data_IF_298282885898
#
_entry.id   IF_298282885898
#
_cell.length_a   1.000
_cell.length_b   1.000
_cell.length_c   1.000
_cell.angle_alpha   90.00
_cell.angle_beta   90.00
_cell.angle_gamma   90.00
#
_symmetry.space_group_name_H-M   'P 1'
#
loop_
_entity.id
_entity.type
_entity.pdbx_description
1 polymer ?
#
# COMPACT_ATOMS: atom_id res chain seq x y z
N UNK A 1 4.03 -54.44 -9.54
CA UNK A 1 5.42 -53.32 -9.33
C UNK A 1 4.15 -51.96 -9.11
N UNK A 2 5.07 -51.30 -7.89
CA UNK A 2 4.08 -50.08 -7.28
C UNK A 2 4.25 -48.82 -8.03
N UNK A 3 3.80 -48.72 -8.78
CA UNK A 3 4.05 -47.00 -9.41
C UNK A 3 3.58 -45.78 -8.14
N UNK A 4 4.91 -45.62 -7.34
CA UNK A 4 4.56 -44.49 -6.93
C UNK A 4 4.65 -43.26 -7.75
N UNK A 5 4.23 -42.11 -6.55
CA UNK A 5 4.39 -40.48 -7.33
C UNK A 5 3.86 -40.09 -8.24
N UNK A 6 3.13 -38.38 -8.26
CA UNK A 6 3.40 -37.39 -7.36
C UNK A 6 2.01 -36.63 -7.75
N UNK A 7 1.67 -36.08 -6.41
CA UNK A 7 0.79 -35.04 -6.57
C UNK A 7 1.20 -33.64 -6.90
N UNK A 8 1.11 -33.17 -8.11
CA UNK A 8 1.62 -31.43 -7.96
C UNK A 8 0.66 -30.63 -7.49
N UNK A 9 0.80 -30.58 -5.63
CA UNK A 9 0.72 -29.17 -5.65
C UNK A 9 1.47 -27.83 -6.31
N UNK A 10 1.05 -27.60 -7.26
CA UNK A 10 1.31 -26.16 -8.04
C UNK A 10 0.67 -25.45 -6.89
N UNK A 11 0.92 -24.81 -5.64
CA UNK A 11 1.25 -23.90 -5.35
C UNK A 11 1.54 -22.92 -6.06
N UNK A 12 1.30 -22.20 -7.29
CA UNK A 12 1.50 -20.70 -7.97
C UNK A 12 1.35 -19.60 -6.90
N UNK A 13 2.27 -20.00 -5.44
CA UNK A 13 2.10 -18.56 -4.95
C UNK A 13 3.28 -18.41 -4.34
N UNK A 14 3.74 -17.28 -4.64
CA UNK A 14 5.34 -16.86 -4.89
C UNK A 14 5.77 -16.44 -6.02
N UNK A 15 5.57 -15.92 -6.85
CA UNK A 15 6.43 -14.91 -7.92
C UNK A 15 6.10 -13.73 -8.10
N UNK A 16 7.01 -12.57 -7.78
CA UNK A 16 8.13 -12.30 -7.86
C UNK A 16 8.32 -11.14 -6.38
N UNK A 17 9.15 -11.86 -5.94
CA UNK A 17 10.07 -11.02 -4.98
C UNK A 17 11.69 -10.90 -5.85
N UNK A 18 11.26 -9.39 -6.77
CA UNK A 18 12.47 -9.12 -7.44
C UNK A 18 12.33 -7.33 -7.87
N UNK A 19 12.55 -6.35 -7.38
CA UNK A 19 12.53 -5.29 -7.78
C UNK A 19 11.52 -4.13 -7.33
N UNK A 20 10.05 -4.86 -6.50
CA UNK A 20 8.72 -4.19 -6.12
C UNK A 20 9.66 -2.72 -5.10
N UNK A 21 9.43 -1.68 -5.24
CA UNK A 21 9.50 -0.71 -4.68
C UNK A 21 8.36 -0.64 -3.44
N UNK A 22 9.09 -0.58 -2.23
CA UNK A 22 8.35 -1.02 -0.61
C UNK A 22 7.89 0.11 -0.56
N UNK A 23 6.45 0.81 -0.48
CA UNK A 23 5.89 1.39 0.96
C UNK A 23 5.82 0.84 1.91
N UNK A 24 6.02 2.07 3.23
CA UNK A 24 5.80 1.69 4.14
C UNK A 24 4.84 2.68 4.73
N UNK A 25 4.05 2.36 5.04
CA UNK A 25 2.92 2.37 5.86
C UNK A 25 2.99 2.68 7.29
N UNK A 26 2.78 3.72 8.17
CA UNK A 26 2.82 3.72 9.54
C UNK A 26 1.20 4.52 10.22
N UNK A 27 0.91 3.99 11.18
CA UNK A 27 -0.08 3.78 11.92
C UNK A 27 -0.41 5.00 13.44
N UNK A 28 0.89 4.97 13.13
CA UNK A 28 1.53 5.19 15.05
C UNK A 28 2.26 3.88 15.93
N UNK A 29 1.81 2.66 15.83
CA UNK A 29 2.98 2.12 16.88
C UNK A 29 3.73 1.12 15.97
N UNK A 30 4.40 0.48 16.28
CA UNK A 30 5.79 -0.81 15.97
C UNK A 30 5.05 -1.72 14.20
N UNK A 31 3.76 -1.41 13.91
CA UNK A 31 3.45 -1.88 12.53
C UNK A 31 3.49 -0.80 11.47
N UNK A 32 4.72 -1.44 10.51
CA UNK A 32 5.11 -0.73 9.71
C UNK A 32 4.38 -1.96 8.55
N UNK A 33 3.54 -1.20 8.03
CA UNK A 33 2.99 -2.81 6.91
C UNK A 33 3.56 -1.84 5.53
N UNK A 34 4.76 -3.06 4.87
CA UNK A 34 5.14 -3.11 3.45
C UNK A 34 3.99 -3.32 2.37
N UNK A 35 4.20 -2.40 1.28
CA UNK A 35 3.43 -2.47 0.58
C UNK A 35 3.56 -2.25 -1.25
N UNK A 36 3.01 -3.30 -1.99
CA UNK A 36 3.67 -2.73 -3.25
C UNK A 36 2.95 -1.36 -3.95
N UNK A 37 3.58 -0.85 -4.66
CA UNK A 37 2.61 0.35 -5.89
C UNK A 37 1.54 -0.15 -6.04
N UNK A 38 0.67 0.61 -6.64
CA UNK A 38 -1.07 0.19 -7.36
C UNK A 38 -1.54 -0.35 -6.60
N UNK A 39 -1.35 -0.95 -5.58
CA UNK A 39 -2.56 -1.80 -4.54
C UNK A 39 -3.34 -0.16 -4.05
N UNK A 40 -4.35 -0.53 -4.20
CA UNK A 40 -5.51 0.35 -2.75
C UNK A 40 -4.85 -0.49 -1.60
N UNK A 41 -5.18 0.84 -0.20
CA UNK A 41 -4.83 0.22 0.38
C UNK A 41 -5.93 0.52 1.67
N UNK A 42 -6.36 0.30 2.85
CA UNK A 42 -7.28 1.06 3.91
C UNK A 42 -6.53 2.49 4.46
N UNK A 43 -6.48 3.16 4.48
CA UNK A 43 -6.45 5.19 4.96
C UNK A 43 -6.52 4.49 6.71
N UNK A 44 -7.73 3.35 7.01
CA UNK A 44 -7.44 3.54 8.39
C UNK A 44 -6.61 2.05 8.89
N UNK A 45 -6.04 1.23 9.40
CA UNK A 45 -5.93 0.05 10.19
C UNK A 45 -7.28 -0.41 11.03
N UNK A 46 -6.89 -1.87 11.14
CA UNK A 46 -7.97 -2.70 12.06
C UNK A 46 -9.06 -2.31 13.23
N UNK A 47 -7.89 -0.97 14.39
CA UNK A 47 -8.44 -0.48 15.23
C UNK A 47 -9.11 1.11 14.83
N UNK A 48 -9.52 1.41 13.59
CA UNK A 48 -10.00 2.82 12.76
C UNK A 48 -8.82 3.93 13.10
N UNK A 49 -7.51 3.75 13.53
CA UNK A 49 -6.37 4.43 13.46
C UNK A 49 -6.15 4.93 12.30
N UNK A 50 -6.21 6.21 11.92
CA UNK A 50 -5.77 6.88 10.78
C UNK A 50 -4.28 6.63 10.46
N UNK A 51 -3.73 7.00 8.81
CA UNK A 51 -2.38 6.38 8.62
C UNK A 51 -1.93 7.98 9.14
N UNK A 52 -0.67 7.60 9.48
CA UNK A 52 0.41 8.89 10.17
C UNK A 52 1.38 9.52 9.76
N UNK A 53 1.64 8.13 8.73
CA UNK A 53 3.15 8.54 7.58
C UNK A 53 3.22 7.09 6.49
N UNK A 54 3.86 7.60 5.91
CA UNK A 54 4.64 7.37 3.96
C UNK A 54 5.64 7.22 4.24
N UNK A 55 6.19 6.27 3.79
CA UNK A 55 7.75 6.26 3.35
C UNK A 55 8.33 5.54 2.29
N UNK A 56 8.90 5.89 1.20
CA UNK A 56 8.89 5.58 -0.20
C UNK A 56 10.46 5.74 -0.17
N UNK A 57 11.17 4.77 -0.71
CA UNK A 57 12.48 4.60 -1.28
C UNK A 57 13.01 5.42 -2.98
N UNK A 58 11.55 5.40 -3.64
CA UNK A 58 11.35 6.57 -4.83
C UNK A 58 10.01 7.38 -4.68
N UNK A 59 10.40 8.19 -6.11
CA UNK A 59 9.23 9.67 -6.13
C UNK A 59 7.81 8.90 -6.04
N UNK A 60 7.07 9.19 -5.78
CA UNK A 60 5.53 8.69 -5.32
C UNK A 60 4.71 10.08 -5.44
N UNK A 61 3.54 9.21 -5.74
CA UNK A 61 2.06 10.16 -5.99
C UNK A 61 1.19 9.64 -5.58
N UNK A 62 0.68 9.74 -3.86
CA UNK A 62 -0.73 8.81 -3.90
C UNK A 62 -1.59 9.93 -3.60
N UNK A 63 -2.81 9.02 -3.88
CA UNK A 63 -4.22 9.68 -3.96
C UNK A 63 -4.98 8.85 -2.79
N UNK A 64 -6.19 10.14 -2.65
CA UNK A 64 -6.87 9.55 -1.33
C UNK A 64 -8.19 9.44 -1.82
N UNK A 65 -9.10 8.23 -1.47
CA UNK A 65 -10.00 7.60 -1.70
C UNK A 65 -11.32 7.54 -0.98
N UNK A 66 -12.41 8.05 -1.28
CA UNK A 66 -14.18 8.03 -0.40
C UNK A 66 -14.13 6.43 -0.18
N UNK A 67 -13.36 5.28 -0.44
CA UNK A 67 -14.20 4.24 -0.65
C UNK A 67 -12.52 3.63 -0.66
N UNK A 68 -12.58 1.97 -0.11
CA UNK A 68 -11.51 1.05 0.48
C UNK A 68 -11.04 0.27 -0.92
N UNK A 69 -11.65 0.58 -2.20
CA UNK A 69 -11.66 -0.44 -3.22
C UNK A 69 -10.78 0.99 -4.07
N UNK A 70 -10.51 1.70 -3.68
CA UNK A 70 -10.05 2.84 -4.51
C UNK A 70 -10.82 3.04 -6.07
N UNK A 71 -12.16 3.16 -5.97
CA UNK A 71 -12.87 4.07 -7.14
C UNK A 71 -13.09 5.33 -7.32
N UNK A 72 -13.69 5.87 -6.13
CA UNK A 72 -13.67 7.68 -5.89
C UNK A 72 -13.06 8.31 -5.69
N UNK A 73 -12.22 8.91 -6.03
CA UNK A 73 -11.52 9.87 -5.66
C UNK A 73 -11.68 10.83 -4.92
N UNK A 74 -11.20 11.60 -3.89
CA UNK A 74 -10.88 13.09 -3.40
C UNK A 74 -10.42 14.10 -4.54
N UNK A 75 -10.78 15.09 -4.82
CA UNK A 75 -10.71 15.59 -6.10
C UNK A 75 -9.99 16.60 -4.86
N UNK A 76 -8.64 17.29 -5.97
CA UNK A 76 -7.52 18.00 -5.45
C UNK A 76 -6.67 17.45 -4.23
N UNK A 77 -6.96 16.26 -4.01
CA UNK A 77 -6.10 15.92 -2.51
C UNK A 77 -4.71 14.72 -2.87
N UNK A 78 -3.74 14.83 -3.29
CA UNK A 78 -2.43 14.24 -3.26
C UNK A 78 -1.68 14.74 -2.36
N UNK A 79 -0.58 13.67 -2.21
CA UNK A 79 0.89 13.33 -1.33
C UNK A 79 1.72 13.31 -2.32
N UNK A 80 2.97 14.19 -2.54
CA UNK A 80 3.85 13.87 -3.46
C UNK A 80 5.07 13.08 -2.49
N UNK A 81 5.41 11.53 -2.33
CA UNK A 81 6.43 11.39 -1.30
C UNK A 81 8.06 11.48 -2.06
N UNK A 82 8.65 12.23 -1.53
CA UNK A 82 10.42 12.05 -2.13
C UNK A 82 10.93 10.69 -1.38
N UNK A 83 11.67 10.39 -2.03
CA UNK A 83 12.75 9.01 -1.52
C UNK A 83 13.53 9.29 -0.54
N UNK A 84 13.28 8.16 0.36
CA UNK A 84 14.22 8.64 1.63
C UNK A 84 13.62 9.23 2.49
N UNK A 85 12.54 10.05 2.64
CA UNK A 85 11.94 10.60 3.71
C UNK A 85 10.47 10.35 3.69
N UNK A 86 10.03 9.51 5.26
CA UNK A 86 8.41 9.96 5.89
C UNK A 86 7.71 11.00 5.26
N UNK A 87 6.40 11.38 4.77
CA UNK A 87 5.92 11.89 4.64
C UNK A 87 4.87 12.30 5.75
N UNK A 88 4.66 12.83 6.44
CA UNK A 88 3.62 12.98 7.29
C UNK A 88 2.23 13.14 6.44
N UNK A 89 1.20 12.84 7.22
CA UNK A 89 -0.59 12.53 6.58
C UNK A 89 -1.46 13.16 7.42
N UNK A 90 -1.16 14.30 6.86
CA UNK A 90 -2.14 15.40 7.65
C UNK A 90 -3.90 15.01 7.12
N UNK A 91 -4.71 14.94 8.69
CA UNK A 91 -6.13 15.04 8.29
C UNK A 91 -6.97 15.45 7.37
N UNK A 92 -7.89 15.01 6.95
CA UNK A 92 -8.58 15.18 5.74
C UNK A 92 -10.04 15.54 5.68
N UNK A 93 -10.50 16.63 4.83
CA UNK A 93 -12.16 16.51 5.01
C UNK A 93 -12.28 16.40 3.35
N UNK A 94 -12.99 15.38 2.90
CA UNK A 94 -13.41 14.40 3.20
C UNK A 94 -12.95 13.61 4.11
N UNK A 95 -13.04 12.42 5.39
CA UNK A 95 -11.83 11.14 5.48
C UNK A 95 -12.10 10.30 4.00
N UNK A 96 -10.92 10.24 4.04
CA UNK A 96 -10.84 9.22 3.30
C UNK A 96 -10.63 7.73 3.86
N UNK A 97 -11.37 6.73 3.23
CA UNK A 97 -11.22 5.18 3.32
C UNK A 97 -10.61 4.63 2.51
N UNK A 98 -9.60 5.02 1.27
CA UNK A 98 -8.55 3.94 0.54
C UNK A 98 -7.37 5.19 -0.06
N UNK A 99 -6.17 4.52 0.17
CA UNK A 99 -4.88 5.22 -0.34
C UNK A 99 -4.34 4.34 -1.80
N UNK A 100 -4.03 5.00 -2.66
CA UNK A 100 -3.14 4.22 -3.58
C UNK A 100 -2.17 5.54 -4.31
N UNK A 101 -0.77 4.66 -3.95
CA UNK A 101 0.54 5.37 -4.50
C UNK A 101 0.72 4.85 -5.89
N UNK A 102 0.90 5.73 -6.37
CA UNK A 102 1.75 5.20 -7.95
C UNK A 102 3.22 6.38 -7.89
N UNK A 103 3.96 5.19 -8.40
CA UNK A 103 5.32 5.81 -8.41
C UNK A 103 5.62 6.59 -9.92
N UNK A 104 6.30 7.78 -9.93
CA UNK A 104 6.26 8.97 -10.45
C UNK A 104 7.56 8.13 -11.31
N UNK A 105 7.22 8.49 -12.24
CA UNK A 105 8.68 8.83 -13.26
C UNK A 105 9.38 9.70 -13.32
#
# INVERSE_FOLDING_TARGET
MKSFTCILCMTAAATVASGQDILQFDYGLDMTSAFVFQTCQPFFDEYRRPLQSIYSHTNADCYYYLDNECRAIIEGKKTILQPGRPTVIPPSEPSPEGIRCLRRG
#
